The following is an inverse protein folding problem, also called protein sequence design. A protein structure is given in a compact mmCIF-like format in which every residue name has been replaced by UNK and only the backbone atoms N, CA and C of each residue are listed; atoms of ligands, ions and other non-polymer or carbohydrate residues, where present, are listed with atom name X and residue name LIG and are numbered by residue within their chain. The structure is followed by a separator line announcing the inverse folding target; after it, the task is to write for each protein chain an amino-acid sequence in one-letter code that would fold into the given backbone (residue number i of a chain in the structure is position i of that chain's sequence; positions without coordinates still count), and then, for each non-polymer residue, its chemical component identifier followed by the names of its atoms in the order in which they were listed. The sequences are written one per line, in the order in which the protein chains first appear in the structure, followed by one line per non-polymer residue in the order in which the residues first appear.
data_IF_048452154471
#
_entry.id   IF_048452154471
#
_cell.length_a   1.000
_cell.length_b   1.000
_cell.length_c   1.000
_cell.angle_alpha   90.00
_cell.angle_beta   90.00
_cell.angle_gamma   90.00
#
_symmetry.space_group_name_H-M   'P 1'
#
loop_
_entity.id
_entity.type
_entity.pdbx_description
1 polymer ?
#
# COMPACT_ATOMS: atom_id res chain seq x y z
N UNK A 1 -2.76 -11.29 40.79
CA UNK A 1 -4.25 -10.73 40.01
C UNK A 1 -3.03 -11.04 38.70
N UNK A 2 -3.12 -12.07 37.94
CA UNK A 2 -2.99 -12.17 36.55
C UNK A 2 -3.84 -11.35 35.78
N UNK A 3 -3.38 -11.17 35.01
CA UNK A 3 -4.52 -9.97 34.16
C UNK A 3 -4.01 -10.78 33.01
N UNK A 4 -5.07 -11.58 32.71
CA UNK A 4 -5.08 -12.26 30.79
C UNK A 4 -5.73 -11.30 30.28
N UNK A 5 -4.54 -10.78 29.12
CA UNK A 5 -4.70 -9.98 28.31
C UNK A 5 -5.18 -10.82 27.13
N UNK A 6 -6.77 -10.88 26.93
CA UNK A 6 -7.79 -11.19 26.30
C UNK A 6 -7.56 -10.71 24.79
N UNK A 7 -6.44 -11.39 23.85
CA UNK A 7 -6.32 -11.20 22.55
C UNK A 7 -6.75 -11.31 21.65
N UNK A 8 -8.11 -10.47 21.45
CA UNK A 8 -8.80 -10.28 20.45
C UNK A 8 -8.18 -10.91 18.84
N UNK A 9 -8.78 -11.30 17.85
CA UNK A 9 -7.99 -10.92 16.79
C UNK A 9 -8.65 -9.85 16.14
N UNK A 10 -7.95 -8.84 15.56
CA UNK A 10 -8.33 -7.85 14.93
C UNK A 10 -9.45 -7.59 13.60
N UNK A 11 -10.50 -7.28 13.26
CA UNK A 11 -11.60 -7.17 12.52
C UNK A 11 -10.91 -6.61 10.83
N UNK A 12 -11.69 -6.88 10.00
CA UNK A 12 -11.12 -5.98 8.57
C UNK A 12 -10.91 -4.78 8.89
N UNK A 13 -11.74 -4.00 9.17
CA UNK A 13 -11.68 -2.16 9.37
C UNK A 13 -10.65 -2.11 10.22
N UNK A 14 -10.18 -2.62 11.20
CA UNK A 14 -9.11 -2.34 12.02
C UNK A 14 -7.66 -2.57 11.52
N UNK A 15 -7.93 -3.81 10.64
CA UNK A 15 -6.24 -3.93 9.37
C UNK A 15 -6.39 -3.33 8.32
N UNK A 16 -7.81 -2.90 7.63
CA UNK A 16 -7.92 -1.77 6.84
C UNK A 16 -7.08 -0.68 7.05
N UNK A 17 -7.38 -0.05 8.30
CA UNK A 17 -7.19 1.34 8.87
C UNK A 17 -5.93 0.96 9.21
N UNK A 18 -5.02 0.47 9.79
CA UNK A 18 -3.67 0.23 10.02
C UNK A 18 -2.73 -0.05 8.81
N UNK A 19 -3.17 -0.98 7.88
CA UNK A 19 -2.83 -1.10 6.83
C UNK A 19 -2.42 0.21 5.73
N UNK A 20 -3.76 1.05 5.61
CA UNK A 20 -3.96 2.61 4.94
C UNK A 20 -2.48 3.12 5.62
N UNK A 21 -3.03 3.20 7.07
CA UNK A 21 -1.99 4.58 7.84
C UNK A 21 -0.22 4.09 7.29
N UNK A 22 0.25 2.72 7.71
CA UNK A 22 1.17 1.96 7.28
C UNK A 22 1.48 2.50 5.69
N UNK A 23 0.76 2.35 5.05
CA UNK A 23 0.87 2.50 3.51
C UNK A 23 0.98 3.85 3.02
N UNK A 24 0.10 4.86 3.74
CA UNK A 24 0.21 5.83 4.04
C UNK A 24 1.62 7.18 4.49
N UNK A 25 2.00 6.68 5.38
CA UNK A 25 3.03 7.18 6.21
C UNK A 25 4.38 6.85 5.42
N UNK A 26 4.43 5.44 5.16
CA UNK A 26 5.77 4.92 3.76
C UNK A 26 5.16 6.02 2.07
N UNK A 27 4.11 6.20 1.90
CA UNK A 27 4.22 7.19 0.90
C UNK A 27 4.79 8.47 0.87
N UNK A 28 4.46 8.51 1.96
CA UNK A 28 4.88 10.33 2.81
C UNK A 28 6.57 10.17 2.86
N UNK A 29 6.82 8.99 3.32
CA UNK A 29 8.75 8.92 3.36
C UNK A 29 9.18 8.87 1.90
N UNK A 30 8.31 7.97 1.50
CA UNK A 30 9.13 8.04 -0.02
C UNK A 30 8.82 9.20 -1.14
N UNK A 31 8.45 10.35 -1.26
CA UNK A 31 8.07 11.53 -1.38
C UNK A 31 8.85 12.27 -0.58
N UNK A 32 8.87 12.44 0.52
CA UNK A 32 10.07 13.06 1.23
C UNK A 32 11.34 12.79 1.03
N UNK A 33 11.99 11.45 0.80
CA UNK A 33 13.03 10.74 0.39
C UNK A 33 13.78 11.08 -1.28
N UNK A 34 12.39 10.82 -2.45
CA UNK A 34 12.46 11.51 -3.60
C UNK A 34 13.07 12.80 -3.53
N UNK A 35 12.04 13.62 -3.17
CA UNK A 35 12.59 15.13 -2.89
C UNK A 35 14.11 15.47 -2.56
N UNK A 36 14.33 14.56 -1.57
CA UNK A 36 15.50 15.31 -1.15
C UNK A 36 16.61 14.43 -1.89
N UNK A 37 16.71 13.74 -2.71
CA UNK A 37 17.32 12.93 -3.81
C UNK A 37 17.64 13.31 -4.68
N UNK A 38 16.45 14.22 -5.24
CA UNK A 38 16.04 14.62 -6.61
C UNK A 38 16.83 16.23 -6.60
N UNK A 39 15.80 16.87 -5.65
CA UNK A 39 16.25 18.34 -5.61
C UNK A 39 17.42 18.66 -4.49
N UNK A 40 18.16 17.58 -3.23
CA UNK A 40 18.92 17.91 -2.34
C UNK A 40 18.06 18.50 -1.47
N UNK A 41 17.28 18.98 -0.97
CA UNK A 41 16.15 19.59 -0.10
C UNK A 41 16.25 18.59 0.95
N UNK A 42 16.95 19.08 1.97
CA UNK A 42 17.05 18.24 3.46
C UNK A 42 15.89 18.37 4.40
N UNK A 43 14.56 18.95 4.02
CA UNK A 43 13.76 19.52 4.50
C UNK A 43 13.04 18.24 5.09
N UNK A 44 13.10 17.44 4.29
CA UNK A 44 12.50 15.64 4.00
C UNK A 44 10.75 15.71 4.03
N UNK A 45 9.82 16.93 3.11
CA UNK A 45 8.29 17.64 3.36
C UNK A 45 8.09 16.35 2.13
N UNK A 46 7.14 15.27 2.82
CA UNK A 46 6.68 14.09 2.00
C UNK A 46 4.95 15.07 1.29
N UNK A 47 4.88 14.58 -0.11
CA UNK A 47 2.95 14.78 -0.21
C UNK A 47 2.42 13.99 -1.20
N UNK A 48 1.40 13.55 -0.66
CA UNK A 48 0.72 12.72 -0.64
C UNK A 48 -0.76 12.71 -0.85
N UNK A 49 -1.60 12.08 -2.07
CA UNK A 49 -2.78 11.95 -1.90
C UNK A 49 -3.88 11.13 -0.52
N UNK A 50 -4.93 12.00 -0.51
CA UNK A 50 -5.84 11.12 0.65
C UNK A 50 -6.09 9.60 -0.19
N UNK A 51 -6.39 9.70 -1.10
CA UNK A 51 -6.49 8.16 -2.02
C UNK A 51 -5.73 7.08 -1.87
N UNK A 52 -4.47 6.99 -1.40
CA UNK A 52 -3.35 6.28 -1.07
C UNK A 52 -3.78 5.74 -0.14
N UNK A 53 -4.23 6.05 0.91
CA UNK A 53 -4.38 5.38 2.33
C UNK A 53 -5.50 4.37 1.73
N UNK A 54 -6.86 4.45 0.83
CA UNK A 54 -7.65 3.41 0.78
C UNK A 54 -6.94 2.63 -0.40
N UNK A 55 -6.07 3.11 -1.45
CA UNK A 55 -5.51 2.28 -2.16
C UNK A 55 -4.44 1.16 -1.53
N UNK A 56 -3.58 1.69 -0.52
CA UNK A 56 -2.88 0.98 0.14
C UNK A 56 -3.39 0.09 1.45
N UNK A 57 -4.39 0.30 2.26
CA UNK A 57 -5.03 -0.52 2.97
C UNK A 57 -5.92 -1.54 1.82
N UNK A 58 -6.64 -1.58 0.83
CA UNK A 58 -6.67 -2.60 0.29
C UNK A 58 -6.22 -3.15 -0.12
N UNK A 59 -5.08 -2.87 -1.05
CA UNK A 59 -4.59 -3.87 -1.37
C UNK A 59 -3.48 -5.13 -0.40
N UNK A 60 -3.30 -4.15 0.61
CA UNK A 60 -2.68 -5.46 1.37
C UNK A 60 -3.52 -6.20 2.24
N UNK A 61 -4.78 -5.91 2.57
CA UNK A 61 -6.19 -6.60 2.40
C UNK A 61 -6.00 -7.56 1.69
N UNK A 62 -6.25 -7.53 0.28
CA UNK A 62 -6.09 -8.66 -0.71
C UNK A 62 -5.18 -9.64 -0.48
N UNK A 63 -3.61 -9.01 -0.43
CA UNK A 63 -2.43 -9.80 -0.35
C UNK A 63 -2.60 -10.62 1.12
N UNK A 64 -2.99 -10.25 1.88
CA UNK A 64 -3.42 -10.99 3.37
C UNK A 64 -4.12 -12.38 3.20
N UNK A 65 -5.48 -11.40 2.47
CA UNK A 65 -6.26 -12.91 1.75
C UNK A 65 -5.56 -13.81 1.19
N UNK A 66 -4.36 -13.31 -0.33
CA UNK A 66 -4.23 -14.05 -0.83
C UNK A 66 -2.74 -14.70 -0.21
N UNK A 67 -2.14 -14.36 0.75
CA UNK A 67 -1.25 -15.25 1.63
C UNK A 67 -1.81 -16.24 2.15
N UNK A 68 -3.03 -16.06 3.36
CA UNK A 68 -4.20 -17.28 4.18
C UNK A 68 -4.34 -18.35 2.95
N UNK A 69 -4.52 -17.90 2.16
CA UNK A 69 -4.96 -19.03 0.86
C UNK A 69 -3.83 -19.98 0.03
N UNK A 70 -2.93 -19.19 0.00
CA UNK A 70 -1.91 -19.69 -0.64
C UNK A 70 -0.42 -20.35 0.01
N UNK A 71 -0.07 -19.46 1.47
CA UNK A 71 0.71 -20.05 2.24
C UNK A 71 1.32 -21.64 2.24
N UNK A 72 0.02 -22.98 2.37
CA UNK A 72 0.07 -24.24 2.33
C UNK A 72 0.17 -24.75 1.27
N UNK A 73 0.14 -24.49 -0.17
CA UNK A 73 -0.53 -24.92 -1.57
C UNK A 73 0.47 -24.64 -2.50
N UNK A 74 1.06 -23.58 -2.20
CA UNK A 74 2.06 -23.07 -3.44
C UNK A 74 3.80 -22.83 -3.11
N UNK A 75 4.53 -23.16 -3.33
CA UNK A 75 6.01 -23.24 -3.17
C UNK A 75 5.96 -21.44 -2.89
N UNK A 76 7.30 -20.77 -2.53
CA UNK A 76 7.34 -19.37 -2.32
C UNK A 76 8.23 -18.68 -3.43
N UNK A 77 8.52 -19.09 -4.20
CA UNK A 77 9.24 -18.40 -5.71
C UNK A 77 7.35 -18.13 -6.42
N UNK A 78 6.86 -18.90 -6.66
CA UNK A 78 5.81 -19.06 -7.59
C UNK A 78 4.82 -18.06 -6.57
N UNK A 79 4.46 -18.13 -5.62
CA UNK A 79 3.84 -17.36 -4.28
C UNK A 79 4.26 -16.29 -4.69
N UNK A 80 5.41 -16.03 -4.22
CA UNK A 80 5.89 -14.37 -4.81
C UNK A 80 5.77 -13.63 -6.30
N UNK A 81 5.49 -14.31 -7.08
CA UNK A 81 5.13 -14.33 -8.49
C UNK A 81 3.77 -13.87 -8.66
N UNK A 82 3.18 -14.64 -7.77
CA UNK A 82 1.90 -13.63 -7.76
C UNK A 82 1.46 -12.62 -7.37
N UNK A 83 2.35 -12.87 -6.00
CA UNK A 83 1.83 -11.40 -5.14
C UNK A 83 2.35 -10.24 -6.17
N UNK A 84 3.47 -10.39 -6.66
CA UNK A 84 4.07 -9.25 -7.69
C UNK A 84 3.01 -8.87 -8.60
N UNK A 85 2.56 -10.22 -9.27
CA UNK A 85 1.54 -9.83 -10.64
C UNK A 85 0.23 -9.15 -9.53
N UNK A 86 -0.29 -9.56 -8.80
CA UNK A 86 -1.78 -9.04 -7.87
C UNK A 86 -1.22 -7.13 -7.86
N UNK A 87 -0.16 -7.02 -7.33
CA UNK A 87 0.28 -5.53 -7.11
C UNK A 87 0.44 -4.68 -8.50
N UNK A 88 0.92 -5.12 -9.71
CA UNK A 88 1.29 -4.60 -10.50
C UNK A 88 -0.44 -4.26 -10.92
N UNK A 89 -1.52 -5.41 -10.87
CA UNK A 89 -2.84 -4.91 -11.66
C UNK A 89 -3.62 -4.34 -10.61
N UNK A 90 -3.28 -4.17 -9.25
CA UNK A 90 -3.87 -3.34 -8.45
C UNK A 90 -3.84 -2.14 -8.81
N UNK A 91 -2.14 -1.39 -8.71
CA UNK A 91 -1.64 -0.36 -9.22
C UNK A 91 -2.20 0.04 -10.62
N UNK A 92 -2.13 -0.62 -11.25
CA UNK A 92 -2.91 -0.41 -12.72
C UNK A 92 -4.16 0.22 -12.78
N UNK A 93 -4.94 -0.77 -11.77
CA UNK A 93 -6.24 -0.77 -12.11
C UNK A 93 -6.88 0.89 -11.63
N UNK A 94 -6.12 0.65 -9.88
CA UNK A 94 -6.44 1.98 -9.14
C UNK A 94 -6.19 3.40 -10.03
N UNK A 95 -5.01 3.57 -11.05
CA UNK A 95 -4.26 4.26 -11.40
C UNK A 95 -5.26 4.56 -12.64
N UNK A 96 -5.36 3.92 -13.04
CA UNK A 96 -6.87 3.86 -14.69
C UNK A 96 -7.93 4.43 -13.92
N UNK A 97 -8.51 4.14 -12.96
CA UNK A 97 -9.75 4.09 -12.08
C UNK A 97 -9.63 6.13 -11.79
N UNK A 98 -8.43 6.43 -11.13
CA UNK A 98 -8.12 7.55 -10.44
C UNK A 98 -7.90 8.77 -11.60
N UNK A 99 -7.34 8.22 -13.07
CA UNK A 99 -6.97 9.02 -13.67
C UNK A 99 -8.11 9.49 -14.79
N UNK A 100 -9.59 9.13 -14.15
CA UNK A 100 -10.80 9.22 -14.79
C UNK A 100 -11.05 10.24 -13.80
N UNK A 101 -10.75 10.91 -13.04
CA UNK A 101 -10.88 11.70 -12.34
C UNK A 101 -9.94 13.09 -12.53
N UNK A 102 -8.65 12.89 -13.03
CA UNK A 102 -8.14 13.55 -12.75
C UNK A 102 -6.98 13.49 -11.13
N UNK A 103 -7.06 12.71 -10.64
CA UNK A 103 -6.66 12.29 -9.15
C UNK A 103 -5.65 11.30 -8.89
N UNK A 104 -5.26 10.43 -10.19
CA UNK A 104 -3.71 9.79 -10.04
C UNK A 104 -2.68 10.56 -9.75
N UNK A 105 -2.51 9.62 -8.11
CA UNK A 105 -1.21 10.13 -7.80
C UNK A 105 0.28 9.96 -8.26
N UNK A 106 0.27 9.08 -9.49
CA UNK A 106 1.60 8.68 -10.02
C UNK A 106 1.78 8.98 -11.17
N UNK A 107 0.60 10.01 -12.32
CA UNK A 107 0.75 10.72 -13.58
C UNK A 107 2.29 10.84 -13.70
N UNK A 108 2.81 10.31 -14.38
CA UNK A 108 4.39 10.50 -14.86
C UNK A 108 4.10 10.76 -16.46
N UNK A 109 3.01 10.23 -17.18
CA UNK A 109 2.15 11.04 -18.16
C UNK A 109 2.58 12.47 -19.04
N UNK A 110 2.65 13.34 -18.03
CA UNK A 110 2.93 14.63 -17.79
C UNK A 110 4.18 15.03 -17.78
N UNK A 111 5.50 14.11 -17.71
CA UNK A 111 7.09 14.02 -17.44
C UNK A 111 7.64 13.77 -19.03
N UNK A 112 6.82 13.51 -20.00
CA UNK A 112 7.76 13.25 -21.38
C UNK A 112 7.08 14.47 -22.41
#
# INVERSE_FOLDING_TARGET
MSVSVLYRPWNMYERLFLYGLFGFAAEVCFTATWEAVEHGNRKLIGVTSMYIFFVYGMSILLLEKLYLNLKGIIPLPLRAAIYVFVCYCWEFSTGLFLKRWDACPWDYERSF
#
